data_IF_525359392705
#
_entry.id   IF_525359392705
#
_cell.length_a   1.000
_cell.length_b   1.000
_cell.length_c   1.000
_cell.angle_alpha   90.00
_cell.angle_beta   90.00
_cell.angle_gamma   90.00
#
_symmetry.space_group_name_H-M   'P 1'
#
loop_
_entity.id
_entity.type
_entity.pdbx_description
1 polymer ?
#
# COMPACT_ATOMS: atom_id res chain seq x y z
N UNK A 1 -18.60 -23.87 -1.91
CA UNK A 1 -16.95 -23.20 -2.57
C UNK A 1 -17.18 -23.60 -3.70
N UNK A 2 -16.45 -22.13 -4.45
CA UNK A 2 -16.75 -22.20 -6.09
C UNK A 2 -15.21 -21.59 -6.45
N UNK A 3 -14.96 -21.64 -7.43
CA UNK A 3 -13.67 -22.04 -8.08
C UNK A 3 -13.61 -21.62 -9.59
N UNK A 4 -12.91 -21.02 -10.16
CA UNK A 4 -12.46 -20.43 -11.46
C UNK A 4 -10.79 -20.04 -11.83
N UNK A 5 -10.74 -19.94 -13.13
CA UNK A 5 -9.64 -18.88 -13.82
C UNK A 5 -10.19 -17.81 -14.41
N UNK A 6 -9.44 -16.74 -14.08
CA UNK A 6 -9.33 -15.36 -14.91
C UNK A 6 -9.44 -16.04 -16.54
N UNK A 7 -10.40 -14.94 -17.07
CA UNK A 7 -10.46 -14.94 -18.64
C UNK A 7 -9.11 -13.87 -18.94
N UNK A 8 -9.25 -13.80 -20.63
CA UNK A 8 -8.39 -13.22 -21.42
C UNK A 8 -8.68 -11.15 -20.99
N UNK A 9 -9.64 -10.73 -19.67
CA UNK A 9 -10.11 -9.70 -19.24
C UNK A 9 -9.62 -9.88 -18.09
N UNK A 10 -8.76 -10.99 -17.24
CA UNK A 10 -8.59 -11.19 -16.15
C UNK A 10 -9.98 -11.21 -15.23
N UNK A 11 -11.35 -11.75 -15.83
CA UNK A 11 -12.02 -11.36 -14.74
C UNK A 11 -12.58 -13.20 -14.66
N UNK A 12 -13.23 -13.38 -13.43
CA UNK A 12 -13.87 -14.80 -13.29
C UNK A 12 -15.11 -14.75 -12.00
N UNK A 13 -15.64 -15.75 -12.31
CA UNK A 13 -17.10 -15.48 -11.50
C UNK A 13 -16.61 -16.75 -10.35
N UNK A 14 -16.90 -16.43 -9.15
CA UNK A 14 -17.19 -17.97 -7.90
C UNK A 14 -17.93 -17.12 -7.50
N UNK A 15 -18.85 -18.79 -6.81
CA UNK A 15 -20.02 -18.91 -6.20
C UNK A 15 -19.61 -19.38 -4.92
N UNK A 16 -20.58 -19.13 -3.84
CA UNK A 16 -20.74 -19.99 -2.52
C UNK A 16 -22.04 -19.80 -2.20
N UNK A 17 -22.00 -21.11 -1.40
CA UNK A 17 -23.24 -21.06 -0.49
C UNK A 17 -23.32 -20.90 1.02
N UNK A 18 -23.82 -19.84 1.70
CA UNK A 18 -23.61 -19.85 3.27
C UNK A 18 -23.76 -20.49 4.20
N UNK A 19 -24.11 -20.62 5.56
CA UNK A 19 -24.72 -21.74 6.53
C UNK A 19 -26.09 -21.78 6.19
N UNK A 20 -26.44 -20.69 5.77
CA UNK A 20 -28.45 -20.82 5.69
C UNK A 20 -29.03 -21.24 4.39
N UNK A 21 -27.60 -21.81 3.52
CA UNK A 21 -27.79 -21.97 2.33
C UNK A 21 -28.28 -21.15 0.95
N UNK A 22 -28.07 -19.69 1.55
CA UNK A 22 -28.34 -18.94 0.61
C UNK A 22 -26.66 -19.12 -0.61
N UNK A 23 -27.21 -18.29 -1.80
CA UNK A 23 -25.82 -19.26 -3.06
C UNK A 23 -25.81 -17.42 -3.19
N UNK A 24 -23.97 -17.03 -3.11
CA UNK A 24 -24.07 -15.68 -3.93
C UNK A 24 -23.04 -16.02 -4.63
N UNK A 25 -22.71 -15.38 -5.49
CA UNK A 25 -22.26 -14.72 -6.81
C UNK A 25 -21.06 -13.63 -6.69
N UNK A 26 -20.17 -14.07 -6.82
CA UNK A 26 -18.72 -12.44 -6.94
C UNK A 26 -18.00 -12.56 -8.26
N UNK A 27 -17.82 -11.67 -8.94
CA UNK A 27 -16.87 -11.40 -9.59
C UNK A 27 -15.70 -10.97 -9.22
N UNK A 28 -14.52 -11.37 -9.75
CA UNK A 28 -13.24 -11.37 -9.06
C UNK A 28 -12.39 -11.02 -10.40
N UNK A 29 -11.57 -9.59 -10.71
CA UNK A 29 -10.98 -9.33 -11.70
C UNK A 29 -9.36 -8.93 -10.92
N UNK A 30 -8.33 -9.68 -11.72
CA UNK A 30 -7.15 -9.59 -11.05
C UNK A 30 -5.98 -8.86 -12.41
N UNK A 31 -5.57 -7.88 -11.89
CA UNK A 31 -4.61 -6.96 -12.99
C UNK A 31 -3.34 -6.78 -12.13
N UNK A 32 -2.50 -6.62 -13.30
CA UNK A 32 -1.16 -5.77 -13.09
C UNK A 32 -1.91 -4.84 -12.69
N UNK A 33 -1.39 -4.07 -11.72
CA UNK A 33 -1.43 -2.56 -11.16
C UNK A 33 -0.75 -1.24 -11.63
N UNK A 34 0.52 -1.79 -12.70
CA UNK A 34 1.62 -0.67 -12.55
C UNK A 34 0.75 -0.05 -14.15
N UNK A 35 0.41 -0.86 -14.85
CA UNK A 35 0.02 -1.35 -16.27
C UNK A 35 -1.41 -1.46 -16.31
N UNK A 36 -2.30 -1.77 -15.35
CA UNK A 36 -3.85 -2.47 -15.34
C UNK A 36 -4.13 -3.20 -16.78
N UNK A 37 -2.75 -4.09 -17.28
CA UNK A 37 -3.19 -5.35 -17.50
C UNK A 37 -3.60 -6.42 -16.89
N UNK A 38 -4.71 -7.03 -17.81
CA UNK A 38 -5.56 -8.57 -17.26
C UNK A 38 -4.30 -9.23 -17.10
N UNK A 39 -4.54 -10.07 -15.86
CA UNK A 39 -3.91 -11.59 -15.41
C UNK A 39 -4.95 -12.73 -15.50
N UNK A 40 -4.71 -13.30 -17.19
CA UNK A 40 -5.32 -14.36 -17.49
C UNK A 40 -4.63 -15.68 -16.86
N UNK A 41 -5.55 -16.89 -16.39
CA UNK A 41 -5.15 -17.96 -15.81
C UNK A 41 -4.97 -17.62 -14.39
N UNK A 42 -5.37 -16.87 -13.51
CA UNK A 42 -5.17 -16.99 -12.29
C UNK A 42 -5.90 -17.44 -11.56
N UNK A 43 -5.59 -18.60 -11.00
CA UNK A 43 -6.89 -19.55 -10.16
C UNK A 43 -7.50 -18.67 -8.95
N UNK A 44 -8.83 -18.65 -9.46
CA UNK A 44 -9.26 -18.17 -8.19
C UNK A 44 -10.51 -18.92 -7.15
N UNK A 45 -10.72 -18.69 -5.97
CA UNK A 45 -11.05 -19.91 -4.72
C UNK A 45 -12.24 -18.94 -4.05
N UNK A 46 -12.97 -19.20 -3.77
CA UNK A 46 -14.01 -18.99 -2.28
C UNK A 46 -13.83 -20.17 -1.39
N UNK A 47 -13.74 -19.42 0.22
CA UNK A 47 -13.83 -20.94 0.85
C UNK A 47 -15.14 -20.21 1.91
N UNK A 48 -15.12 -21.30 2.73
CA UNK A 48 -16.12 -20.70 3.73
C UNK A 48 -16.00 -19.81 4.57
N UNK A 49 -16.82 -19.15 4.59
CA UNK A 49 -17.11 -17.97 5.01
C UNK A 49 -16.94 -16.39 4.38
N UNK A 50 -16.83 -16.37 2.65
CA UNK A 50 -16.33 -15.92 2.13
C UNK A 50 -14.63 -14.91 1.46
N UNK A 51 -13.72 -15.75 2.33
CA UNK A 51 -12.57 -15.87 1.77
C UNK A 51 -12.23 -15.93 0.59
N UNK A 52 -11.88 -15.03 -0.41
CA UNK A 52 -10.90 -15.43 -1.47
C UNK A 52 -9.35 -15.72 -1.32
N UNK A 53 -9.27 -16.62 -2.21
CA UNK A 53 -8.02 -17.13 -2.87
C UNK A 53 -7.15 -16.65 -3.94
N UNK A 54 -6.41 -15.95 -4.40
CA UNK A 54 -6.11 -16.11 -5.75
C UNK A 54 -4.85 -16.71 -6.13
N UNK A 55 -4.54 -17.36 -6.93
CA UNK A 55 -3.58 -17.86 -7.31
C UNK A 55 -2.66 -17.40 -8.59
N UNK A 56 -2.06 -17.07 -8.78
CA UNK A 56 -1.19 -15.94 -9.96
C UNK A 56 -0.77 -17.33 -10.38
N UNK A 57 -1.11 -17.06 -12.13
CA UNK A 57 -0.04 -17.93 -12.80
C UNK A 57 1.21 -18.55 -13.00
N UNK A 58 1.96 -19.30 -13.46
CA UNK A 58 3.42 -19.67 -13.09
C UNK A 58 3.86 -18.24 -13.98
N UNK A 59 5.66 -17.80 -13.14
CA UNK A 59 5.93 -16.83 -14.39
C UNK A 59 5.42 -15.55 -13.69
N UNK A 60 4.38 -15.07 -13.27
CA UNK A 60 3.94 -13.78 -12.28
C UNK A 60 4.57 -14.07 -10.95
N UNK A 61 5.78 -12.76 -10.42
CA UNK A 61 6.00 -12.57 -9.62
C UNK A 61 4.51 -11.59 -8.88
N UNK A 62 5.41 -11.34 -7.95
CA UNK A 62 4.54 -10.04 -6.65
C UNK A 62 5.23 -9.93 -5.98
N UNK A 63 5.78 -8.53 -6.03
CA UNK A 63 7.02 -7.89 -5.07
C UNK A 63 6.48 -6.05 -5.70
N UNK A 64 7.55 -5.37 -4.87
CA UNK A 64 7.35 -3.93 -4.92
C UNK A 64 7.07 -3.28 -5.87
N UNK A 65 7.84 -3.85 -7.25
CA UNK A 65 7.90 -3.69 -8.54
C UNK A 65 6.40 -4.35 -9.23
N UNK A 66 6.04 -5.51 -8.96
CA UNK A 66 5.02 -5.94 -9.53
C UNK A 66 4.00 -6.33 -8.52
N UNK A 67 2.90 -4.97 -8.65
CA UNK A 67 2.07 -5.42 -7.87
C UNK A 67 0.88 -5.51 -8.08
N UNK A 68 -0.73 -6.59 -7.40
CA UNK A 68 -1.81 -7.10 -8.41
C UNK A 68 -2.49 -6.10 -7.30
N UNK A 69 -3.43 -6.24 -8.55
CA UNK A 69 -4.56 -5.01 -7.73
C UNK A 69 -5.88 -6.62 -8.17
N UNK A 70 -6.89 -6.75 -7.12
CA UNK A 70 -7.69 -7.50 -6.97
C UNK A 70 -9.02 -7.00 -7.07
N UNK A 71 -10.03 -6.90 -7.81
CA UNK A 71 -11.18 -6.30 -7.70
C UNK A 71 -12.38 -7.37 -7.54
N UNK A 72 -12.94 -6.87 -6.36
CA UNK A 72 -14.25 -7.75 -6.02
C UNK A 72 -15.73 -7.34 -6.18
N UNK A 73 -16.89 -7.55 -6.80
CA UNK A 73 -17.90 -7.06 -7.19
C UNK A 73 -18.92 -7.91 -7.01
N UNK A 74 -20.26 -8.01 -6.92
CA UNK A 74 -21.56 -8.74 -6.71
C UNK A 74 -21.99 -9.08 -8.16
N UNK A 75 -22.95 -9.53 -8.42
CA UNK A 75 -23.77 -9.90 -9.79
C UNK A 75 -24.44 -8.34 -10.60
N UNK A 76 -24.43 -7.64 -9.49
CA UNK A 76 -24.93 -6.28 -10.00
C UNK A 76 -23.74 -5.15 -10.49
N UNK A 77 -22.27 -5.39 -9.84
CA UNK A 77 -21.01 -4.76 -10.35
C UNK A 77 -20.88 -3.81 -9.34
N UNK A 78 -21.69 -4.49 -8.14
CA UNK A 78 -21.43 -3.27 -7.25
C UNK A 78 -20.17 -3.58 -6.03
N UNK A 79 -19.17 -2.71 -6.05
CA UNK A 79 -17.87 -2.99 -5.07
C UNK A 79 -18.55 -3.73 -4.30
N UNK A 80 -17.36 -4.82 -3.47
CA UNK A 80 -17.44 -5.70 -2.42
C UNK A 80 -16.39 -4.91 -1.10
N UNK A 81 -16.77 -4.11 -0.50
CA UNK A 81 -15.64 -3.88 0.91
C UNK A 81 -15.52 -4.73 1.89
N UNK A 82 -14.63 -5.09 2.50
CA UNK A 82 -14.35 -5.51 3.47
C UNK A 82 -14.27 -7.12 3.46
N UNK A 83 -14.41 -7.58 2.11
CA UNK A 83 -14.13 -8.91 1.73
C UNK A 83 -12.18 -9.70 1.40
N UNK A 84 -11.96 -10.79 2.65
CA UNK A 84 -10.88 -11.20 2.53
C UNK A 84 -10.19 -11.97 1.40
N UNK A 85 -9.17 -10.99 0.89
CA UNK A 85 -8.57 -11.89 -0.08
C UNK A 85 -7.20 -12.25 -0.01
N UNK A 86 -6.76 -13.38 -0.01
CA UNK A 86 -5.31 -13.82 0.24
C UNK A 86 -4.75 -13.95 -1.72
N UNK A 87 -3.58 -13.06 -1.74
CA UNK A 87 -3.22 -13.78 -3.36
C UNK A 87 -1.29 -14.85 -2.80
N UNK A 88 -1.64 -15.19 -3.88
CA UNK A 88 -0.49 -16.26 -3.83
C UNK A 88 0.34 -15.98 -5.06
N UNK A 89 1.57 -15.38 -4.79
CA UNK A 89 2.52 -15.74 -6.35
C UNK A 89 3.21 -16.80 -6.44
N UNK A 90 3.83 -17.44 -7.96
CA UNK A 90 4.15 -18.60 -8.12
C UNK A 90 5.93 -18.85 -7.40
N UNK A 91 6.23 -18.01 -6.77
CA UNK A 91 7.86 -18.64 -5.80
C UNK A 91 7.29 -18.66 -4.33
N UNK A 92 6.14 -18.77 -4.09
CA UNK A 92 6.10 -18.95 -2.49
C UNK A 92 5.13 -17.63 -2.42
N UNK A 93 5.47 -16.36 -2.85
CA UNK A 93 4.52 -15.17 -2.12
C UNK A 93 3.54 -15.46 -1.65
N UNK A 94 3.10 -14.64 -0.39
CA UNK A 94 1.44 -14.87 0.50
C UNK A 94 1.28 -13.39 0.81
N UNK A 95 0.29 -12.67 0.50
CA UNK A 95 -0.33 -11.50 1.01
C UNK A 95 -1.80 -11.98 0.85
N UNK A 96 -2.16 -10.99 2.23
CA UNK A 96 -3.52 -10.80 2.32
C UNK A 96 -3.91 -9.55 2.95
N UNK A 97 -5.29 -9.24 2.77
CA UNK A 97 -5.89 -7.70 2.95
C UNK A 97 -7.44 -8.07 2.76
N UNK A 98 -8.09 -6.72 2.94
CA UNK A 98 -9.25 -6.53 2.88
C UNK A 98 -9.59 -5.81 1.57
N UNK A 99 -10.84 -5.73 1.11
CA UNK A 99 -11.01 -4.75 -0.51
C UNK A 99 -10.97 -3.71 0.32
N UNK A 100 -11.12 -2.05 -0.42
CA UNK A 100 -11.58 -1.31 0.15
C UNK A 100 -13.08 -0.77 -0.51
N UNK A 101 -13.29 -0.19 -0.16
CA UNK A 101 -14.49 0.97 -0.38
C UNK A 101 -14.88 0.93 -1.66
N UNK A 102 -14.02 0.51 -2.75
CA UNK A 102 -13.96 0.51 -4.48
C UNK A 102 -13.88 -1.04 -3.99
N UNK A 103 -14.20 -1.99 -3.26
CA UNK A 103 -13.83 -3.36 -3.36
C UNK A 103 -12.39 -3.72 -3.91
N UNK A 104 -11.60 -2.79 -3.71
CA UNK A 104 -10.18 -3.24 -4.05
C UNK A 104 -9.06 -3.54 -2.84
N UNK A 105 -8.01 -4.43 -3.92
CA UNK A 105 -7.33 -5.18 -3.16
C UNK A 105 -5.89 -4.72 -3.93
N UNK A 106 -5.14 -3.96 -3.73
CA UNK A 106 -3.12 -3.55 -4.47
C UNK A 106 -2.29 -4.45 -3.08
N UNK A 107 -1.67 -5.60 -3.79
CA UNK A 107 -1.03 -6.76 -2.90
C UNK A 107 0.53 -6.68 -3.93
N UNK A 108 1.99 -6.65 -3.14
CA UNK A 108 1.99 -5.68 -1.85
C UNK A 108 0.99 -4.76 -1.81
N UNK A 109 0.87 -4.33 -0.31
CA UNK A 109 0.54 -3.00 -0.24
C UNK A 109 1.40 -1.92 -0.33
N UNK A 110 0.96 -0.68 -1.47
CA UNK A 110 1.67 0.26 -1.89
C UNK A 110 1.87 0.83 -0.14
N UNK A 111 3.17 0.47 0.04
CA UNK A 111 4.16 1.30 1.11
C UNK A 111 4.59 2.82 0.37
N UNK A 112 3.51 3.90 0.83
CA UNK A 112 4.29 5.48 0.52
C UNK A 112 5.49 5.40 0.89
N UNK A 113 6.19 5.28 0.25
CA UNK A 113 7.94 5.86 0.71
C UNK A 113 7.48 7.38 1.21
N UNK A 114 7.49 7.65 2.21
CA UNK A 114 7.30 8.75 2.61
C UNK A 114 8.61 9.36 2.50
N UNK A 115 9.02 10.01 1.09
CA UNK A 115 10.02 10.99 0.94
C UNK A 115 10.16 12.46 1.55
N UNK A 116 11.15 11.82 3.25
CA UNK A 116 11.15 12.59 4.07
C UNK A 116 12.16 13.68 2.94
N UNK A 117 12.43 14.68 3.30
CA UNK A 117 13.45 15.45 2.53
C UNK A 117 14.54 15.57 3.94
N UNK A 118 16.01 15.65 3.06
CA UNK A 118 17.01 15.57 4.23
C UNK A 118 16.69 16.12 5.51
N UNK A 119 16.57 16.20 6.31
CA UNK A 119 16.56 16.44 7.88
C UNK A 119 18.22 16.85 8.86
N UNK A 120 19.31 15.97 8.11
CA UNK A 120 20.24 16.25 8.29
C UNK A 120 21.48 16.70 7.39
N UNK A 121 21.84 18.17 7.34
CA UNK A 121 22.68 18.35 6.31
C UNK A 121 24.15 18.55 6.80
N UNK A 122 24.98 17.83 6.30
CA UNK A 122 26.54 17.94 6.34
C UNK A 122 26.86 19.17 6.50
N UNK A 123 28.30 19.68 7.15
CA UNK A 123 28.91 20.74 7.08
C UNK A 123 28.96 21.42 5.58
N UNK A 124 29.62 23.02 5.53
CA UNK A 124 29.77 23.32 3.93
C UNK A 124 30.95 23.22 3.22
N UNK A 125 31.90 22.37 3.94
CA UNK A 125 33.02 21.50 3.46
C UNK A 125 32.93 20.23 3.01
N UNK A 126 31.31 19.60 3.14
CA UNK A 126 30.98 18.57 2.56
C UNK A 126 31.46 17.28 3.25
N UNK A 127 31.88 17.64 4.69
CA UNK A 127 31.82 16.05 5.79
C UNK A 127 30.57 16.39 6.54
N UNK A 128 30.97 14.94 7.57
CA UNK A 128 29.19 14.87 8.62
C UNK A 128 30.54 14.54 9.91
N UNK A 129 30.04 15.08 10.59
CA UNK A 129 31.10 14.81 11.85
C UNK A 129 29.79 14.20 13.55
N UNK A 130 29.65 13.02 13.26
CA UNK A 130 29.09 12.51 13.88
C UNK A 130 29.37 11.97 15.41
N UNK A 131 30.79 12.26 15.70
CA UNK A 131 31.57 12.20 16.67
C UNK A 131 31.17 13.55 17.31
N UNK A 132 30.54 14.74 17.19
CA UNK A 132 30.71 16.27 17.36
C UNK A 132 28.92 16.18 18.23
N UNK A 133 29.23 17.27 19.38
CA UNK A 133 27.98 17.22 20.00
C UNK A 133 27.44 18.38 19.36
N UNK A 134 25.81 17.89 18.71
CA UNK A 134 24.98 18.70 18.18
C UNK A 134 24.40 19.98 19.82
N UNK A 135 24.59 21.21 18.65
CA UNK A 135 24.30 22.18 19.50
C UNK A 135 22.39 22.60 19.91
N UNK A 136 21.97 22.90 20.60
CA UNK A 136 20.78 23.49 20.82
C UNK A 136 19.90 23.57 19.35
N UNK A 137 20.57 24.77 18.38
CA UNK A 137 19.91 25.23 17.69
C UNK A 137 19.48 24.34 16.35
N UNK A 138 21.15 23.28 16.34
CA UNK A 138 20.85 21.87 15.21
C UNK A 138 19.85 21.45 15.48
N UNK A 139 19.98 20.63 16.73
CA UNK A 139 18.74 20.45 17.10
C UNK A 139 17.47 20.57 16.94
N UNK A 140 17.25 21.83 17.28
CA UNK A 140 15.90 22.43 16.79
C UNK A 140 15.14 22.82 15.52
N UNK A 141 16.48 22.39 14.45
CA UNK A 141 16.37 22.80 13.28
C UNK A 141 15.90 21.18 12.63
N UNK A 142 17.07 20.12 12.93
CA UNK A 142 16.41 18.97 12.55
C UNK A 142 14.59 18.60 13.43
N UNK A 143 14.31 18.94 14.88
CA UNK A 143 13.00 18.69 14.92
C UNK A 143 11.96 19.29 14.11
N UNK A 144 12.25 20.83 13.54
CA UNK A 144 11.27 21.28 12.84
C UNK A 144 10.92 20.86 11.44
N UNK A 145 11.99 20.25 11.11
CA UNK A 145 12.27 19.34 9.63
C UNK A 145 11.56 18.16 10.03
N UNK A 146 11.66 17.82 10.67
CA UNK A 146 11.03 16.09 11.18
C UNK A 146 9.42 16.41 11.19
N UNK A 147 8.97 17.55 11.58
CA UNK A 147 7.54 18.22 12.28
C UNK A 147 7.06 18.76 11.20
N UNK A 148 7.54 19.45 10.13
CA UNK A 148 7.35 19.87 8.70
C UNK A 148 7.03 19.06 7.83
N UNK A 149 7.31 17.86 7.66
CA UNK A 149 6.83 16.78 7.47
C UNK A 149 5.50 15.56 7.59
N UNK A 150 5.10 15.89 8.77
CA UNK A 150 4.38 15.88 9.42
C UNK A 150 2.60 16.62 8.84
N UNK A 151 3.35 17.85 9.40
CA UNK A 151 2.03 18.62 9.72
C UNK A 151 1.69 19.62 8.22
N UNK A 152 1.75 19.47 6.97
CA UNK A 152 0.91 19.80 5.84
C UNK A 152 0.89 21.41 5.42
N UNK A 153 1.62 22.00 6.96
CA UNK A 153 1.60 23.13 6.84
C UNK A 153 3.32 23.68 6.81
N UNK A 154 3.44 24.53 5.88
CA UNK A 154 5.05 24.74 5.19
C UNK A 154 5.59 25.88 6.32
N UNK A 155 6.28 25.35 7.25
CA UNK A 155 7.27 26.37 7.87
C UNK A 155 7.59 27.55 6.64
N UNK A 156 7.70 28.61 6.82
CA UNK A 156 7.94 29.67 6.05
C UNK A 156 9.36 29.54 6.01
N UNK A 157 9.95 29.44 4.87
CA UNK A 157 11.22 29.12 4.67
C UNK A 157 11.73 30.67 4.86
N UNK A 158 12.11 31.07 5.99
CA UNK A 158 12.30 32.57 6.35
C UNK A 158 12.94 32.51 7.47
N UNK A 159 14.94 33.14 7.00
CA UNK A 159 15.92 33.28 7.89
C UNK A 159 15.74 33.80 9.37
N UNK A 160 14.45 34.44 9.53
CA UNK A 160 14.02 35.40 10.52
C UNK A 160 13.38 35.07 11.36
N UNK A 161 13.09 33.76 11.85
CA UNK A 161 12.33 33.33 12.90
C UNK A 161 13.54 33.73 14.36
N UNK A 162 13.19 34.72 14.91
CA UNK A 162 13.59 35.42 16.19
C UNK A 162 13.37 34.56 17.94
N UNK A 163 13.37 33.45 17.81
CA UNK A 163 13.01 33.13 19.27
C UNK A 163 13.10 34.36 20.26
N UNK A 164 11.83 35.10 20.49
CA UNK A 164 12.06 36.05 21.76
C UNK A 164 12.54 35.74 23.24
N UNK A 165 12.93 34.76 23.37
CA UNK A 165 13.09 34.11 24.23
C UNK A 165 14.40 33.66 24.77
N UNK A 166 15.50 34.29 23.90
CA UNK A 166 16.72 33.69 24.02
C UNK A 166 18.01 34.99 24.16
N UNK A 167 18.35 35.46 25.88
CA UNK A 167 19.13 36.25 26.13
C UNK A 167 20.19 36.10 25.19
N UNK A 168 20.69 37.05 24.33
CA UNK A 168 22.24 36.72 24.15
C UNK A 168 23.45 36.72 24.86
N UNK A 169 23.43 37.13 26.20
CA UNK A 169 24.82 37.17 27.03
C UNK A 169 24.60 36.05 28.20
N UNK A 170 23.72 35.20 27.82
CA UNK A 170 23.99 33.32 28.68
C UNK A 170 24.57 32.28 28.32
#
# INVERSE_FOLDING_TARGET
TGSGKTNEDGNTTVGWEDEDGDRWTLTVTVEDYETGRPIEDAEVSIGKGGNITVTLPDGTDMDEDNRITVTVTDNERDPQEGVTVIVKGDLGQSERGETDEDGKLTVPAVTETEYHGAYIYGYTDGTFGPERSMSRSEAAAIFARLLSDRLDERIPSGNNVKFKDIDPDM
#
